data_IF_107749786967
#
_entry.id   IF_107749786967
#
_cell.length_a   1.000
_cell.length_b   1.000
_cell.length_c   1.000
_cell.angle_alpha   90.00
_cell.angle_beta   90.00
_cell.angle_gamma   90.00
#
_symmetry.space_group_name_H-M   'P 1'
#
loop_
_entity.id
_entity.type
_entity.pdbx_description
1 polymer ?
#
# COMPACT_ATOMS: atom_id res chain seq x y z
N UNK A 1 3.11 7.98 -15.54
CA UNK A 1 3.11 9.06 -16.17
C UNK A 1 2.64 10.38 -14.82
N UNK A 2 2.99 11.21 -14.53
CA UNK A 2 3.10 12.02 -13.92
C UNK A 2 2.02 13.46 -14.09
N UNK A 3 1.39 14.34 -13.22
CA UNK A 3 0.62 15.42 -13.57
C UNK A 3 1.15 16.31 -12.72
N UNK A 4 1.35 17.60 -12.96
CA UNK A 4 1.30 19.07 -12.37
C UNK A 4 0.27 19.78 -12.21
N UNK A 5 -0.42 19.65 -10.91
CA UNK A 5 -1.66 20.01 -10.59
C UNK A 5 -1.12 21.59 -9.57
N UNK A 6 -2.24 22.53 -9.58
CA UNK A 6 -2.08 23.92 -8.89
C UNK A 6 -3.45 24.80 -9.50
N UNK A 7 -3.21 25.75 -8.20
CA UNK A 7 -4.12 26.94 -8.21
C UNK A 7 -4.23 27.73 -9.40
N UNK A 8 -5.04 28.31 -10.56
CA UNK A 8 -5.13 29.15 -10.94
C UNK A 8 -4.31 30.41 -11.06
N UNK A 9 -4.35 30.55 -10.48
CA UNK A 9 -2.67 31.80 -9.98
C UNK A 9 -1.62 31.69 -10.34
N UNK A 10 -1.01 30.25 -9.99
CA UNK A 10 0.28 29.67 -10.49
C UNK A 10 0.38 29.44 -11.39
N UNK A 11 -0.66 29.77 -12.67
CA UNK A 11 -0.38 28.96 -13.72
C UNK A 11 0.36 29.85 -14.45
N UNK A 12 0.65 31.17 -15.06
CA UNK A 12 1.84 31.61 -15.43
C UNK A 12 3.07 31.72 -14.97
N UNK A 13 3.20 31.42 -13.63
CA UNK A 13 4.49 30.60 -13.08
C UNK A 13 4.88 29.70 -13.96
N UNK A 14 4.01 28.70 -13.88
CA UNK A 14 4.24 27.25 -14.46
C UNK A 14 4.80 27.84 -15.62
N UNK A 15 4.19 28.10 -16.36
CA UNK A 15 4.46 28.15 -18.02
C UNK A 15 5.69 28.81 -18.23
N UNK A 16 6.53 29.38 -17.25
CA UNK A 16 7.76 29.98 -17.14
C UNK A 16 8.87 28.85 -17.53
N UNK A 17 8.27 27.99 -16.36
CA UNK A 17 9.39 26.79 -16.46
C UNK A 17 9.56 25.80 -17.52
N UNK A 18 10.85 26.00 -17.95
CA UNK A 18 10.93 25.12 -19.56
C UNK A 18 11.03 23.37 -18.52
N UNK A 19 9.94 22.79 -19.85
CA UNK A 19 9.98 21.64 -19.08
C UNK A 19 9.73 20.51 -19.92
N UNK A 20 10.81 19.47 -20.00
CA UNK A 20 10.66 18.74 -21.34
C UNK A 20 11.05 17.38 -21.10
N UNK A 21 11.00 16.11 -21.84
CA UNK A 21 11.51 14.74 -21.73
C UNK A 21 11.01 14.05 -22.34
N UNK A 22 11.67 12.76 -23.20
CA UNK A 22 11.65 11.96 -24.23
C UNK A 22 9.45 11.37 -24.20
N UNK A 23 9.15 11.44 -23.40
CA UNK A 23 8.18 10.54 -23.36
C UNK A 23 7.20 12.04 -22.90
N UNK A 24 7.20 12.93 -23.27
CA UNK A 24 6.12 14.30 -23.50
C UNK A 24 5.51 13.95 -24.93
N UNK A 25 4.22 14.34 -24.31
CA UNK A 25 3.06 14.37 -25.65
C UNK A 25 2.50 13.09 -25.78
N UNK A 26 3.78 11.73 -25.31
CA UNK A 26 2.95 10.39 -25.41
C UNK A 26 1.79 10.26 -25.19
N UNK A 27 0.61 9.88 -26.51
CA UNK A 27 -0.39 9.55 -26.41
C UNK A 27 -0.80 8.67 -25.49
N UNK A 28 -0.12 7.35 -25.75
CA UNK A 28 -0.64 5.89 -25.18
C UNK A 28 -0.59 5.85 -23.77
N UNK A 29 0.20 6.78 -22.77
CA UNK A 29 0.51 7.00 -21.53
C UNK A 29 -0.60 7.69 -21.20
N UNK A 30 -0.98 8.59 -21.60
CA UNK A 30 -2.32 9.54 -21.60
C UNK A 30 -3.21 8.99 -21.37
N UNK A 31 -3.85 8.26 -22.54
CA UNK A 31 -5.28 7.61 -22.57
C UNK A 31 -5.00 6.46 -21.68
N UNK A 32 -4.07 5.75 -21.03
CA UNK A 32 -4.14 4.85 -20.13
C UNK A 32 -4.28 5.38 -18.83
N UNK A 33 -3.76 6.58 -18.37
CA UNK A 33 -3.94 7.15 -17.35
C UNK A 33 -5.36 7.85 -17.12
N UNK A 34 -5.82 8.20 -18.28
CA UNK A 34 -7.54 8.29 -17.85
C UNK A 34 -8.67 7.58 -18.07
N UNK A 35 -7.86 6.17 -18.73
CA UNK A 35 -8.84 5.03 -18.42
C UNK A 35 -8.99 4.17 -17.22
N UNK A 36 -7.90 4.39 -16.32
CA UNK A 36 -7.51 4.10 -15.10
C UNK A 36 -8.28 5.20 -14.18
N UNK A 37 -8.37 6.37 -14.39
CA UNK A 37 -8.98 7.31 -13.24
C UNK A 37 -10.33 7.17 -13.60
N UNK A 38 -10.74 6.94 -14.84
CA UNK A 38 -12.26 6.41 -14.97
C UNK A 38 -12.76 5.55 -14.63
N UNK A 39 -11.87 4.21 -14.51
CA UNK A 39 -12.32 3.30 -14.24
C UNK A 39 -12.37 2.89 -12.71
N UNK A 40 -11.50 3.94 -11.89
CA UNK A 40 -11.26 3.95 -9.93
C UNK A 40 -12.51 4.60 -9.53
N UNK A 41 -13.01 5.68 -10.78
CA UNK A 41 -14.17 5.90 -10.25
C UNK A 41 -15.54 5.34 -10.43
N UNK A 42 -15.41 5.06 -11.59
CA UNK A 42 -16.79 3.66 -11.92
C UNK A 42 -17.08 2.79 -10.69
N UNK A 43 -15.61 2.17 -10.09
CA UNK A 43 -15.92 0.74 -9.44
C UNK A 43 -15.98 1.63 -8.15
N UNK A 44 -15.81 2.58 -7.61
CA UNK A 44 -15.63 3.43 -5.93
C UNK A 44 -14.44 2.77 -5.77
N UNK A 45 -13.34 2.80 -6.37
CA UNK A 45 -12.21 2.12 -6.05
C UNK A 45 -11.52 2.36 -4.67
N UNK A 46 -11.30 3.61 -4.42
CA UNK A 46 -11.06 4.21 -3.25
C UNK A 46 -12.03 3.95 -1.74
N UNK A 47 -12.92 4.13 -1.85
CA UNK A 47 -13.42 3.18 -1.01
C UNK A 47 -13.58 2.10 -0.75
N UNK A 48 -13.32 1.08 -1.22
CA UNK A 48 -12.66 -0.36 -1.48
C UNK A 48 -11.92 -0.53 -0.95
N UNK A 49 -10.84 0.08 -1.59
CA UNK A 49 -9.49 0.12 -1.07
C UNK A 49 -9.08 0.37 0.45
N UNK A 50 -9.79 1.79 0.82
CA UNK A 50 -9.73 2.16 2.19
C UNK A 50 -10.44 1.28 2.83
N UNK A 51 -11.74 0.65 2.63
CA UNK A 51 -12.61 -0.49 3.48
C UNK A 51 -11.63 -1.65 4.20
N UNK A 52 -11.21 -2.40 2.79
CA UNK A 52 -9.89 -3.44 2.77
C UNK A 52 -8.77 -3.29 3.65
N UNK A 53 -8.54 -1.76 3.43
CA UNK A 53 -6.93 -1.62 4.28
C UNK A 53 -7.06 -1.56 5.82
N UNK A 54 -8.50 -1.10 6.09
CA UNK A 54 -8.85 -0.74 7.68
C UNK A 54 -8.74 -2.37 8.40
N UNK A 55 -9.77 -3.06 7.37
CA UNK A 55 -9.99 -4.52 7.71
C UNK A 55 -8.66 -4.81 7.92
N UNK A 56 -7.72 -4.45 7.16
CA UNK A 56 -6.43 -5.66 7.30
C UNK A 56 -5.28 -5.10 8.33
N UNK A 57 -5.71 -4.04 8.54
CA UNK A 57 -4.97 -3.03 9.51
C UNK A 57 -5.55 -3.76 10.92
N UNK A 58 -6.72 -3.69 11.20
CA UNK A 58 -7.26 -4.10 12.47
C UNK A 58 -6.58 -5.75 12.46
N UNK A 59 -7.44 -6.06 11.96
CA UNK A 59 -6.76 -8.01 11.50
C UNK A 59 -5.48 -8.40 11.82
N UNK A 60 -4.40 -7.87 11.01
CA UNK A 60 -2.86 -7.80 11.63
C UNK A 60 -2.84 -7.36 12.80
N UNK A 61 -3.45 -6.37 13.29
CA UNK A 61 -3.02 -5.70 15.01
C UNK A 61 -3.41 -6.77 15.46
N UNK A 62 -4.59 -7.43 15.32
CA UNK A 62 -5.18 -8.57 16.35
C UNK A 62 -4.05 -10.07 16.15
N UNK A 63 -4.06 -10.18 15.21
CA UNK A 63 -2.93 -11.15 15.26
C UNK A 63 -1.61 -11.33 15.67
N UNK A 64 -1.59 -10.11 15.84
CA UNK A 64 -0.24 -9.63 16.34
C UNK A 64 0.11 -9.98 17.83
N UNK A 65 -1.23 -9.28 18.19
CA UNK A 65 -1.55 -9.09 19.99
C UNK A 65 -1.42 -10.55 20.64
N UNK A 66 -1.94 -11.51 19.52
CA UNK A 66 -2.07 -13.03 20.05
C UNK A 66 -0.54 -13.20 20.72
N UNK A 67 0.80 -13.23 19.52
CA UNK A 67 1.92 -13.63 19.84
C UNK A 67 2.15 -12.63 20.61
N UNK A 68 1.64 -11.97 21.31
CA UNK A 68 2.77 -10.72 22.24
C UNK A 68 2.90 -9.20 21.14
N UNK A 69 2.93 -9.67 20.09
CA UNK A 69 3.92 -8.33 19.28
C UNK A 69 2.61 -7.27 19.15
N UNK A 70 3.68 -6.65 19.31
CA UNK A 70 3.19 -4.64 19.44
C UNK A 70 3.28 -4.36 17.21
N UNK A 71 2.15 -4.50 16.54
CA UNK A 71 1.78 -4.05 15.50
C UNK A 71 1.73 -2.45 15.20
N UNK A 72 2.49 -1.30 14.84
CA UNK A 72 2.05 -0.36 14.51
C UNK A 72 2.08 0.12 12.76
N UNK A 73 1.08 0.93 12.74
CA UNK A 73 0.39 0.61 11.33
C UNK A 73 0.32 2.12 11.03
N UNK A 74 1.28 2.94 9.95
CA UNK A 74 1.36 4.58 9.49
C UNK A 74 0.64 3.94 8.22
N UNK A 75 0.54 5.40 8.00
CA UNK A 75 -0.14 5.79 6.28
C UNK A 75 -1.83 5.88 6.25
N UNK A 76 -2.41 6.22 4.92
CA UNK A 76 -3.96 5.38 4.80
C UNK A 76 -3.94 4.17 4.59
N UNK A 77 -5.39 4.01 4.62
CA UNK A 77 -5.64 2.62 5.03
C UNK A 77 -5.34 1.78 3.52
N UNK A 78 -5.69 2.72 2.51
CA UNK A 78 -5.06 2.06 0.56
C UNK A 78 -3.70 2.07 0.38
N UNK A 79 -2.94 2.37 1.66
CA UNK A 79 -1.54 2.30 1.31
C UNK A 79 -0.43 2.43 2.81
N UNK A 80 -0.77 1.37 3.85
CA UNK A 80 -0.83 1.33 4.92
C UNK A 80 1.11 0.87 5.09
N UNK A 81 1.40 0.77 6.00
CA UNK A 81 2.86 0.83 6.40
C UNK A 81 2.74 0.08 7.94
N UNK A 82 3.13 -1.53 7.89
CA UNK A 82 3.25 -2.29 8.97
C UNK A 82 4.52 -2.42 9.76
N UNK A 83 4.80 -2.46 11.14
CA UNK A 83 5.75 -2.77 11.50
C UNK A 83 5.83 -3.25 13.20
N UNK A 84 6.51 -4.24 13.27
CA UNK A 84 6.68 -4.67 14.45
C UNK A 84 7.28 -3.42 15.20
N UNK A 85 6.79 -3.25 16.41
CA UNK A 85 7.74 -2.15 17.15
C UNK A 85 8.06 -3.29 18.14
N UNK A 86 9.49 -3.37 17.80
CA UNK A 86 10.58 -4.14 19.02
C UNK A 86 11.64 -3.23 19.31
N UNK A 87 12.35 -3.71 20.38
CA UNK A 87 13.81 -3.21 20.28
C UNK A 87 14.69 -4.16 19.45
N UNK A 88 14.69 -5.33 19.53
CA UNK A 88 15.24 -5.77 18.59
C UNK A 88 15.00 -5.57 16.67
N UNK A 89 15.71 -4.66 16.11
CA UNK A 89 15.18 -4.47 15.21
C UNK A 89 14.89 -5.72 13.64
N UNK A 90 15.23 -6.87 14.07
CA UNK A 90 15.44 -7.85 13.35
C UNK A 90 13.81 -8.71 13.04
N UNK A 91 13.26 -8.81 14.31
CA UNK A 91 12.01 -9.37 13.95
C UNK A 91 11.06 -9.18 13.21
N UNK A 92 11.22 -7.04 12.77
CA UNK A 92 10.59 -7.34 11.44
C UNK A 92 10.50 -7.61 10.19
N UNK A 93 12.14 -7.71 9.88
CA UNK A 93 12.79 -8.67 8.84
C UNK A 93 12.50 -10.02 8.94
N UNK A 94 12.73 -11.08 9.73
CA UNK A 94 12.60 -11.97 9.93
C UNK A 94 11.23 -12.55 9.60
N UNK A 95 10.16 -11.52 10.34
CA UNK A 95 8.93 -11.51 10.07
C UNK A 95 8.27 -11.53 8.81
N UNK A 96 9.18 -10.49 7.54
CA UNK A 96 8.61 -10.68 6.55
C UNK A 96 9.41 -11.30 5.55
N UNK A 97 10.34 -11.75 5.59
CA UNK A 97 10.94 -12.87 5.09
C UNK A 97 10.26 -14.50 5.48
N UNK A 98 9.63 -14.67 6.43
CA UNK A 98 8.47 -15.67 6.83
C UNK A 98 7.61 -15.72 5.99
N UNK A 99 7.08 -13.83 6.11
CA UNK A 99 5.86 -14.08 4.87
C UNK A 99 6.29 -14.41 3.55
N UNK A 100 7.41 -14.10 3.43
CA UNK A 100 7.58 -14.52 1.61
C UNK A 100 7.79 -15.87 1.40
N UNK A 101 8.47 -16.45 2.50
CA UNK A 101 8.43 -18.31 2.51
C UNK A 101 7.06 -18.53 2.00
N UNK A 102 6.43 -17.87 2.45
CA UNK A 102 4.79 -18.23 2.58
C UNK A 102 3.65 -17.96 1.20
N UNK A 103 4.36 -17.20 0.64
CA UNK A 103 3.68 -16.52 -0.85
C UNK A 103 3.50 -14.94 -0.65
N UNK A 104 3.73 -14.03 0.96
CA UNK A 104 2.74 -13.16 0.97
C UNK A 104 4.14 -12.01 1.12
N UNK A 105 4.48 -11.27 -0.39
CA UNK A 105 5.44 -10.05 -0.59
C UNK A 105 4.93 -9.41 0.04
N UNK A 106 5.81 -8.99 1.51
CA UNK A 106 6.25 -7.58 2.05
C UNK A 106 7.43 -6.97 2.27
N UNK A 107 7.49 -5.34 1.56
CA UNK A 107 8.55 -4.94 2.09
C UNK A 107 8.77 -4.60 3.65
N UNK A 108 9.95 -4.61 4.32
CA UNK A 108 10.32 -4.12 5.47
C UNK A 108 10.84 -2.97 5.64
N UNK A 109 10.87 -2.03 4.43
CA UNK A 109 11.10 -0.86 4.84
C UNK A 109 10.27 0.61 3.83
N UNK A 110 8.88 -0.26 3.10
CA UNK A 110 8.54 1.21 2.19
C UNK A 110 6.78 0.53 2.73
N UNK A 111 5.83 1.98 2.23
CA UNK A 111 4.52 1.08 2.64
C UNK A 111 4.39 0.49 1.59
N UNK A 112 2.92 -0.82 1.44
CA UNK A 112 2.38 -1.89 0.90
C UNK A 112 1.22 -0.72 0.20
N UNK A 113 0.86 -0.97 -0.97
CA UNK A 113 -0.68 -0.99 -1.74
C UNK A 113 -1.76 -1.68 -1.91
N UNK A 114 -2.71 -1.27 -1.64
CA UNK A 114 -4.09 -1.97 -2.02
C UNK A 114 -4.44 -1.47 -3.57
N UNK A 115 -4.79 -2.54 -4.07
CA UNK A 115 -6.24 -2.73 -5.28
C UNK A 115 -7.03 -3.09 -4.95
N UNK A 116 -8.07 -3.17 -6.09
CA UNK A 116 -9.66 -3.66 -6.36
C UNK A 116 -9.63 -4.70 -6.41
N UNK A 117 -8.52 -5.38 -6.56
CA UNK A 117 -8.09 -6.91 -6.63
C UNK A 117 -7.70 -7.30 -5.38
N UNK A 118 -7.67 -7.07 -3.99
CA UNK A 118 -7.82 -7.21 -2.97
C UNK A 118 -9.00 -7.36 -2.71
N UNK A 119 -9.84 -8.26 -3.02
CA UNK A 119 -11.06 -8.37 -1.92
C UNK A 119 -11.13 -8.75 -0.91
N UNK A 120 -11.96 -9.14 -0.27
CA UNK A 120 -12.13 -9.81 0.84
C UNK A 120 -11.68 -11.30 1.27
N UNK A 121 -11.50 -12.00 0.15
CA UNK A 121 -10.52 -13.61 0.85
C UNK A 121 -9.20 -13.22 0.67
N UNK A 122 -8.56 -12.44 -0.61
CA UNK A 122 -7.34 -11.98 -0.16
C UNK A 122 -6.62 -11.13 0.57
N UNK A 123 -7.59 -10.20 1.67
CA UNK A 123 -7.32 -10.12 2.88
C UNK A 123 -7.49 -10.59 3.59
N UNK A 124 -8.65 -11.87 3.91
CA UNK A 124 -7.96 -12.84 4.84
C UNK A 124 -6.97 -14.09 4.69
N UNK A 125 -6.47 -14.29 3.53
CA UNK A 125 -5.46 -15.15 3.08
C UNK A 125 -3.93 -14.09 3.46
N UNK A 126 -4.10 -12.82 3.23
CA UNK A 126 -2.79 -11.98 4.02
C UNK A 126 -2.57 -11.82 4.92
N UNK A 127 -4.06 -12.05 6.41
CA UNK A 127 -3.71 -11.72 7.62
C UNK A 127 -3.24 -13.32 8.03
N UNK A 128 -3.82 -14.60 7.71
CA UNK A 128 -3.74 -16.08 7.75
C UNK A 128 -2.15 -16.28 7.55
N UNK A 129 -1.42 -15.63 6.22
CA UNK A 129 -0.28 -16.10 6.25
C UNK A 129 0.77 -15.47 7.21
N UNK A 130 0.36 -13.81 7.52
CA UNK A 130 1.39 -12.74 8.23
C UNK A 130 0.84 -13.55 9.23
N UNK A 131 -0.28 -13.76 10.16
CA UNK A 131 -0.28 -14.64 11.61
C UNK A 131 0.71 -15.56 11.89
N UNK A 132 0.58 -16.25 10.74
CA UNK A 132 1.60 -17.90 10.88
C UNK A 132 3.00 -17.46 10.48
N UNK A 133 3.40 -16.47 10.14
CA UNK A 133 4.61 -15.80 10.36
C UNK A 133 4.98 -15.04 11.55
N UNK A 134 3.86 -14.76 12.52
CA UNK A 134 4.13 -13.76 14.13
C UNK A 134 4.24 -14.84 14.69
N UNK A 135 3.72 -16.34 14.62
CA UNK A 135 4.04 -17.23 15.50
C UNK A 135 5.31 -17.73 15.19
N UNK A 136 6.16 -18.01 13.51
CA UNK A 136 7.13 -18.46 13.32
C UNK A 136 8.23 -17.28 14.19
N UNK A 137 7.92 -16.25 14.60
CA UNK A 137 9.32 -15.16 14.41
C UNK A 137 9.10 -14.76 16.25
N UNK A 138 8.00 -15.58 17.01
CA UNK A 138 7.51 -15.27 18.24
C UNK A 138 7.56 -16.57 19.50
N UNK A 139 8.54 -17.34 18.28
CA UNK A 139 8.83 -19.30 19.07
C UNK A 139 10.15 -18.87 19.49
#
# INVERSE_FOLDING_TARGET
ISALVGKDSLKDAANRVYFSGTQFFNSAPMAASKATLEELQRVNAIEIMNANGEKLKKDLISAGDEFGLKIKVTGVPSMPYFRIEDQNKDFHIQWTDECLSRGLYLTSYHNHFLSVAHGEEEIDEIVRIASNAFEAVAS
#
